data_IF_793972279705
#
_entry.id   IF_793972279705
#
_cell.length_a   1.000
_cell.length_b   1.000
_cell.length_c   1.000
_cell.angle_alpha   90.00
_cell.angle_beta   90.00
_cell.angle_gamma   90.00
#
_symmetry.space_group_name_H-M   'P 1'
#
loop_
_entity.id
_entity.type
_entity.pdbx_description
1 polymer ?
#
# COMPACT_ATOMS: atom_id res chain seq x y z
N UNK A 1 -34.57 -48.38 53.99
CA UNK A 1 -33.23 -47.65 53.39
C UNK A 1 -34.06 -46.69 52.15
N UNK A 2 -34.32 -45.51 52.17
CA UNK A 2 -34.44 -44.88 50.51
C UNK A 2 -33.60 -43.61 50.89
N UNK A 3 -32.77 -43.68 49.68
CA UNK A 3 -32.25 -42.36 49.31
C UNK A 3 -32.83 -41.25 48.49
N UNK A 4 -32.90 -39.69 49.19
CA UNK A 4 -33.69 -39.24 48.69
C UNK A 4 -32.74 -38.16 47.32
N UNK A 5 -33.66 -38.37 45.98
CA UNK A 5 -33.67 -37.70 44.52
C UNK A 5 -33.41 -36.31 45.03
N UNK A 6 -32.09 -35.89 44.49
CA UNK A 6 -31.87 -34.36 44.66
C UNK A 6 -31.97 -33.78 43.44
N UNK A 7 -32.65 -32.92 43.26
CA UNK A 7 -33.27 -32.17 42.10
C UNK A 7 -32.59 -31.40 40.78
N UNK A 8 -32.93 -32.39 39.85
CA UNK A 8 -32.18 -32.18 38.84
C UNK A 8 -32.24 -30.81 38.65
N UNK A 9 -31.11 -29.99 38.12
CA UNK A 9 -30.95 -28.73 37.32
C UNK A 9 -31.31 -28.47 36.11
N UNK A 10 -32.50 -27.85 35.82
CA UNK A 10 -32.79 -27.68 34.40
C UNK A 10 -31.80 -26.83 33.48
N UNK A 11 -31.30 -26.97 32.53
CA UNK A 11 -30.49 -26.59 31.42
C UNK A 11 -31.32 -25.40 31.24
N UNK A 12 -30.11 -24.13 31.23
CA UNK A 12 -30.85 -23.14 30.47
C UNK A 12 -31.46 -22.57 29.22
N UNK A 13 -32.21 -22.29 29.21
CA UNK A 13 -32.91 -22.24 27.84
C UNK A 13 -32.57 -20.95 27.42
N UNK A 14 -31.76 -21.25 26.44
CA UNK A 14 -31.24 -19.70 25.54
C UNK A 14 -32.34 -19.18 24.19
N UNK A 15 -32.46 -17.65 24.89
CA UNK A 15 -33.78 -17.06 24.08
C UNK A 15 -33.50 -17.18 23.39
N UNK A 16 -34.10 -17.10 21.81
CA UNK A 16 -34.49 -16.83 20.32
C UNK A 16 -33.52 -15.43 19.71
N UNK A 17 -34.48 -14.73 20.87
CA UNK A 17 -33.74 -12.89 21.01
C UNK A 17 -32.23 -12.86 21.49
N UNK A 18 -31.62 -13.87 21.72
CA UNK A 18 -29.85 -13.58 21.90
C UNK A 18 -29.52 -14.11 20.48
N UNK A 19 -29.77 -15.03 19.80
CA UNK A 19 -28.85 -15.05 18.53
C UNK A 19 -29.31 -14.06 17.46
N UNK A 20 -30.39 -13.49 17.68
CA UNK A 20 -30.99 -12.53 16.83
C UNK A 20 -29.81 -11.26 17.12
N UNK A 21 -29.95 -10.57 18.43
CA UNK A 21 -29.46 -9.49 18.51
C UNK A 21 -27.77 -10.41 18.06
N UNK A 22 -26.90 -11.46 18.02
CA UNK A 22 -25.54 -11.45 18.18
C UNK A 22 -25.34 -11.43 16.62
N UNK A 23 -26.29 -11.91 15.73
CA UNK A 23 -26.29 -11.81 14.36
C UNK A 23 -26.29 -10.29 13.82
N UNK A 24 -27.16 -9.60 14.09
CA UNK A 24 -27.14 -7.78 13.90
C UNK A 24 -25.91 -7.44 14.40
N UNK A 25 -25.19 -7.72 15.58
CA UNK A 25 -24.05 -7.31 16.00
C UNK A 25 -22.83 -7.56 15.26
N UNK A 26 -22.63 -9.06 15.06
CA UNK A 26 -21.70 -9.25 14.19
C UNK A 26 -21.68 -8.65 12.58
N UNK A 27 -22.85 -8.76 12.03
CA UNK A 27 -22.90 -7.90 10.94
C UNK A 27 -22.57 -6.24 10.76
N UNK A 28 -23.17 -5.82 11.82
CA UNK A 28 -22.49 -3.98 12.15
C UNK A 28 -21.09 -4.26 12.27
N UNK A 29 -20.40 -5.10 12.47
CA UNK A 29 -18.99 -4.94 12.90
C UNK A 29 -18.25 -5.45 12.32
N UNK A 30 -18.86 -6.63 10.93
CA UNK A 30 -18.06 -6.78 9.79
C UNK A 30 -18.39 -5.32 8.92
N UNK A 31 -19.35 -4.14 8.79
CA UNK A 31 -19.62 -3.23 8.23
C UNK A 31 -18.79 -2.37 8.53
N UNK A 32 -18.90 -1.89 9.78
CA UNK A 32 -17.56 -1.12 10.26
C UNK A 32 -16.46 -1.84 10.05
N UNK A 33 -15.73 -2.59 10.37
CA UNK A 33 -14.44 -3.11 9.65
C UNK A 33 -14.15 -3.01 8.31
N UNK A 34 -15.34 -3.43 7.34
CA UNK A 34 -15.03 -2.85 6.05
C UNK A 34 -14.71 -1.22 6.23
N UNK A 35 -15.27 -0.64 6.27
CA UNK A 35 -15.93 0.34 5.76
C UNK A 35 -14.39 1.55 6.13
N UNK A 36 -13.94 0.90 7.42
CA UNK A 36 -12.61 1.64 7.96
C UNK A 36 -11.09 1.27 7.15
N UNK A 37 -11.32 0.00 6.36
CA UNK A 37 -10.17 -0.71 5.26
C UNK A 37 -10.49 0.17 4.19
N UNK A 38 -11.84 0.92 3.05
CA UNK A 38 -12.04 1.49 2.00
C UNK A 38 -11.22 3.01 2.18
N UNK A 39 -10.78 3.87 3.65
CA UNK A 39 -10.26 4.90 3.67
C UNK A 39 -8.42 4.43 2.95
N UNK A 40 -7.80 3.83 3.21
CA UNK A 40 -6.47 3.73 3.30
C UNK A 40 -6.02 3.57 1.62
N UNK A 41 -7.25 3.23 0.42
CA UNK A 41 -6.77 3.28 -1.04
C UNK A 41 -7.13 4.19 -1.67
N UNK A 42 -7.47 5.46 -0.89
CA UNK A 42 -7.94 7.10 -2.33
C UNK A 42 -6.69 8.02 -2.37
N UNK A 43 -6.21 7.19 -3.01
CA UNK A 43 -4.98 8.45 -3.81
C UNK A 43 -5.45 9.52 -4.27
N UNK A 44 -5.09 10.88 -3.43
CA UNK A 44 -5.43 12.25 -3.68
C UNK A 44 -5.12 12.66 -5.38
N UNK A 45 -6.12 12.86 -5.98
CA UNK A 45 -5.38 13.02 -7.84
C UNK A 45 -5.98 14.87 -7.60
N UNK A 46 -6.57 15.40 -6.77
CA UNK A 46 -6.37 16.93 -6.27
C UNK A 46 -5.21 17.29 -5.13
N UNK A 47 -4.30 17.70 -6.11
CA UNK A 47 -2.98 18.74 -4.88
C UNK A 47 -2.41 19.64 -6.16
N UNK A 48 -2.18 20.63 -5.81
CA UNK A 48 -1.38 21.77 -6.50
C UNK A 48 -0.08 20.90 -7.21
N UNK A 49 -0.35 21.25 -8.35
CA UNK A 49 0.95 20.65 -9.04
C UNK A 49 1.92 21.91 -9.43
N UNK A 50 3.05 21.64 -8.63
CA UNK A 50 4.50 22.07 -8.53
C UNK A 50 5.48 22.26 -9.97
N UNK A 51 5.44 23.28 -10.30
CA UNK A 51 6.22 23.50 -11.73
C UNK A 51 7.99 23.40 -11.13
N UNK A 52 8.54 21.96 -11.43
CA UNK A 52 9.87 21.96 -11.15
C UNK A 52 10.92 23.05 -12.07
N UNK A 53 11.46 23.55 -11.41
CA UNK A 53 13.23 24.25 -11.43
C UNK A 53 13.91 23.40 -12.76
N UNK A 54 13.84 23.62 -13.81
CA UNK A 54 14.48 22.47 -14.58
C UNK A 54 16.04 22.37 -14.33
N UNK A 55 15.82 20.92 -13.80
CA UNK A 55 17.75 21.12 -13.42
C UNK A 55 18.79 20.81 -14.69
N UNK A 56 19.04 22.27 -15.04
CA UNK A 56 20.16 22.63 -16.08
C UNK A 56 20.76 21.34 -16.21
N UNK A 57 20.88 21.16 -17.45
CA UNK A 57 21.16 20.08 -18.44
C UNK A 57 22.57 20.04 -17.80
N UNK A 58 23.54 21.83 -17.93
CA UNK A 58 24.81 21.99 -18.66
C UNK A 58 24.91 21.54 -16.98
N UNK A 59 25.03 21.16 -15.23
CA UNK A 59 25.74 20.43 -14.56
C UNK A 59 26.13 19.19 -14.57
N UNK A 60 25.34 18.36 -15.65
CA UNK A 60 25.49 17.19 -16.04
C UNK A 60 27.03 16.12 -16.78
N UNK A 61 27.85 17.40 -17.06
CA UNK A 61 28.74 17.08 -17.98
C UNK A 61 30.14 16.26 -17.37
N UNK A 62 29.84 16.11 -16.19
CA UNK A 62 30.64 15.04 -15.18
C UNK A 62 29.21 13.94 -14.12
N UNK A 63 27.75 14.18 -14.38
CA UNK A 63 27.01 13.53 -13.68
C UNK A 63 27.60 11.86 -13.57
N UNK A 64 27.86 11.23 -12.55
CA UNK A 64 28.05 9.85 -12.43
C UNK A 64 26.47 9.17 -11.64
N UNK A 65 26.28 8.45 -12.78
CA UNK A 65 24.82 7.75 -12.00
C UNK A 65 25.70 6.28 -10.78
N UNK A 66 24.97 6.52 -10.07
CA UNK A 66 25.11 5.41 -8.90
C UNK A 66 24.04 4.87 -8.33
N UNK A 67 24.20 3.12 -8.02
CA UNK A 67 22.80 2.69 -7.65
C UNK A 67 22.40 2.98 -6.56
N UNK A 68 21.31 3.20 -6.13
CA UNK A 68 20.12 3.08 -5.27
C UNK A 68 21.25 2.25 -4.01
N UNK A 69 20.97 3.43 -2.78
CA UNK A 69 21.75 2.43 -1.66
C UNK A 69 20.60 2.39 -0.91
N UNK A 70 20.53 0.56 -0.03
CA UNK A 70 19.92 0.36 1.16
C UNK A 70 19.38 1.11 1.83
N UNK A 71 17.95 1.86 1.98
CA UNK A 71 17.41 2.80 3.04
C UNK A 71 17.70 4.40 2.74
N UNK A 72 18.03 4.23 1.41
CA UNK A 72 17.68 6.13 0.96
C UNK A 72 16.50 6.56 0.75
N UNK A 73 16.27 7.45 1.54
CA UNK A 73 15.15 8.05 1.58
C UNK A 73 14.44 8.38 -0.28
N UNK A 74 12.94 8.63 0.07
CA UNK A 74 11.87 8.60 -1.36
C UNK A 74 12.79 9.64 -2.43
N UNK A 75 13.22 10.86 -2.01
CA UNK A 75 13.53 11.83 -2.45
C UNK A 75 14.91 11.51 -3.38
N UNK A 76 16.30 11.14 -2.42
CA UNK A 76 16.95 10.87 -2.90
C UNK A 76 17.23 9.64 -4.30
N UNK A 77 16.15 8.65 -4.22
CA UNK A 77 15.73 7.51 -5.26
C UNK A 77 15.02 8.29 -6.56
N UNK A 78 14.78 8.82 -6.05
CA UNK A 78 14.00 10.24 -7.49
C UNK A 78 15.60 10.34 -8.44
N UNK A 79 15.98 11.37 -7.46
CA UNK A 79 16.95 12.11 -7.79
C UNK A 79 18.34 11.67 -8.10
N UNK A 80 18.49 10.18 -7.92
CA UNK A 80 19.18 9.45 -8.73
C UNK A 80 18.83 9.02 -9.78
N UNK A 81 17.54 8.22 -10.00
CA UNK A 81 17.05 7.97 -11.41
C UNK A 81 16.97 8.79 -12.56
N UNK A 82 16.24 10.51 -11.64
CA UNK A 82 16.50 11.91 -12.71
C UNK A 82 18.09 11.83 -13.24
N UNK A 83 19.12 12.08 -12.64
CA UNK A 83 20.52 11.93 -12.88
C UNK A 83 21.18 11.16 -13.61
N UNK A 84 20.89 9.47 -13.36
CA UNK A 84 20.91 8.31 -14.61
C UNK A 84 20.58 8.30 -15.84
N UNK A 85 19.32 8.85 -15.57
CA UNK A 85 18.27 8.98 -17.20
C UNK A 85 18.78 9.96 -17.67
N UNK A 86 18.88 11.36 -17.46
CA UNK A 86 19.56 12.21 -17.59
C UNK A 86 20.97 12.42 -18.65
N UNK A 87 22.03 11.27 -18.26
CA UNK A 87 22.93 10.97 -18.60
C UNK A 87 22.74 9.89 -19.57
N UNK A 88 21.85 9.14 -19.73
CA UNK A 88 21.50 8.26 -20.64
C UNK A 88 21.88 6.41 -20.28
N UNK A 89 22.10 6.33 -18.68
CA UNK A 89 22.56 5.24 -18.12
C UNK A 89 21.00 4.10 -17.58
N UNK A 90 20.43 3.98 -18.66
CA UNK A 90 19.27 2.97 -18.52
C UNK A 90 19.30 2.10 -17.18
N UNK A 91 20.87 0.68 -17.61
CA UNK A 91 20.72 0.20 -16.46
C UNK A 91 20.56 0.88 -14.98
N UNK A 92 21.13 2.04 -14.99
CA UNK A 92 21.26 2.70 -13.06
C UNK A 92 19.59 2.94 -12.88
N UNK A 93 19.06 3.63 -13.84
CA UNK A 93 17.92 3.80 -13.93
C UNK A 93 17.03 2.50 -13.60
N UNK A 94 17.46 1.54 -14.22
CA UNK A 94 16.27 0.85 -13.76
C UNK A 94 16.01 0.31 -12.16
N UNK A 95 17.83 0.23 -12.05
CA UNK A 95 18.08 0.18 -10.55
C UNK A 95 17.44 0.27 -9.38
N UNK A 96 16.72 1.53 -9.50
CA UNK A 96 15.85 2.12 -8.69
C UNK A 96 14.53 1.79 -8.47
N UNK A 97 14.15 1.16 -9.32
CA UNK A 97 12.56 0.84 -9.73
C UNK A 97 12.18 -0.78 -9.06
N UNK A 98 10.61 0.22 -8.17
CA UNK A 98 9.91 -1.10 -7.55
C UNK A 98 10.06 -2.62 -8.02
N UNK A 99 10.05 -2.67 -9.43
CA UNK A 99 9.95 -4.02 -10.12
C UNK A 99 10.96 -4.23 -11.16
N UNK A 100 11.82 -4.21 -11.41
CA UNK A 100 12.96 -4.98 -12.03
C UNK A 100 12.10 -5.88 -13.40
N UNK A 101 11.14 -6.60 -13.02
CA UNK A 101 10.96 -7.86 -14.14
C UNK A 101 9.63 -7.33 -15.11
N UNK A 102 9.35 -5.80 -14.54
CA UNK A 102 8.43 -5.40 -16.08
C UNK A 102 9.21 -5.29 -17.08
N UNK A 103 8.74 -5.61 -18.30
CA UNK A 103 9.48 -4.64 -20.04
C UNK A 103 9.13 -3.68 -19.49
N UNK A 104 10.43 -3.35 -19.85
CA UNK A 104 11.01 -2.02 -20.01
C UNK A 104 11.77 -1.82 -21.56
N UNK A 105 11.38 -0.68 -22.20
CA UNK A 105 12.04 -0.59 -23.01
C UNK A 105 12.18 1.47 -23.03
N UNK A 106 13.68 1.63 -22.86
CA UNK A 106 13.73 2.81 -22.76
C UNK A 106 13.92 4.11 -23.49
N UNK A 107 14.49 2.79 -24.51
CA UNK A 107 14.32 3.20 -26.37
C UNK A 107 13.25 3.30 -27.01
N UNK A 108 12.05 2.92 -26.21
CA UNK A 108 10.78 2.79 -26.83
C UNK A 108 10.33 3.74 -27.54
N UNK A 109 9.69 3.93 -28.90
CA UNK A 109 9.25 5.21 -29.23
C UNK A 109 7.79 5.31 -28.96
N UNK A 110 6.94 6.43 -27.86
CA UNK A 110 5.22 6.12 -27.34
C UNK A 110 4.67 6.63 -28.50
N UNK A 111 3.96 5.90 -29.17
CA UNK A 111 3.01 6.41 -30.14
C UNK A 111 1.75 7.06 -29.26
N UNK A 112 1.52 8.00 -29.73
CA UNK A 112 0.35 8.50 -29.49
C UNK A 112 -0.76 8.43 -30.32
#
# INVERSE_FOLDING_TARGET
MAEPDGPRGDPPLVRAGDVVLGRRAALAGLLAAGAALTGCARIPTDGPIATSTDLAVEDLGRAIALPPRPGSSPDAIVDGFLRAAAIGSSDTARAVLADSNVPWDPDGEVVL
#
